data_IF_430109184894
#
_entry.id   IF_430109184894
#
_cell.length_a   1.000
_cell.length_b   1.000
_cell.length_c   1.000
_cell.angle_alpha   90.00
_cell.angle_beta   90.00
_cell.angle_gamma   90.00
#
_symmetry.space_group_name_H-M   'P 1'
#
loop_
_entity.id
_entity.type
_entity.pdbx_description
1 polymer ?
#
# COMPACT_ATOMS: atom_id res chain seq x y z
N UNK A 1 -22.82 0.22 11.59
CA UNK A 1 -23.04 -0.26 12.84
C UNK A 1 -22.07 -1.43 13.20
N UNK A 2 -21.61 -1.12 14.67
CA UNK A 2 -21.00 -2.46 15.16
C UNK A 2 -21.37 -3.62 15.36
N UNK A 3 -20.85 -4.74 14.92
CA UNK A 3 -21.59 -6.14 15.06
C UNK A 3 -20.29 -6.86 16.19
N UNK A 4 -21.26 -8.11 16.75
CA UNK A 4 -20.31 -8.69 17.85
C UNK A 4 -18.88 -9.12 17.03
N UNK A 5 -18.73 -9.54 15.72
CA UNK A 5 -17.78 -9.72 15.01
C UNK A 5 -16.28 -8.87 14.69
N UNK A 6 -17.07 -7.56 14.45
CA UNK A 6 -16.46 -6.11 14.50
C UNK A 6 -15.36 -5.77 16.27
N UNK A 7 -16.75 -6.18 17.27
CA UNK A 7 -16.06 -6.33 18.11
C UNK A 7 -15.04 -6.78 19.17
N UNK A 8 -15.27 -8.17 18.19
CA UNK A 8 -14.04 -9.29 18.56
C UNK A 8 -12.89 -9.16 18.22
N UNK A 9 -13.00 -8.53 16.64
CA UNK A 9 -11.69 -8.00 15.87
C UNK A 9 -11.54 -7.12 16.23
N UNK A 10 -11.82 -5.56 16.86
CA UNK A 10 -11.14 -5.06 17.54
C UNK A 10 -10.63 -4.86 18.61
N UNK A 11 -11.11 -6.14 19.59
CA UNK A 11 -10.70 -6.73 21.30
C UNK A 11 -8.85 -7.21 20.88
N UNK A 12 -9.45 -8.33 19.91
CA UNK A 12 -7.87 -8.81 19.56
C UNK A 12 -6.76 -7.76 18.85
N UNK A 13 -7.09 -6.62 17.87
CA UNK A 13 -6.31 -5.88 17.51
C UNK A 13 -5.59 -4.93 18.35
N UNK A 14 -6.47 -4.80 19.68
CA UNK A 14 -6.01 -4.06 20.76
C UNK A 14 -5.07 -5.13 21.69
N UNK A 15 -5.51 -6.46 21.96
CA UNK A 15 -4.37 -7.23 22.55
C UNK A 15 -3.30 -7.34 22.00
N UNK A 16 -3.75 -7.19 20.78
CA UNK A 16 -2.53 -7.87 20.13
C UNK A 16 -1.67 -6.47 19.36
N UNK A 17 -1.44 -5.50 19.47
CA UNK A 17 -0.96 -4.11 19.84
C UNK A 17 -0.32 -4.10 21.25
N UNK A 18 -1.14 -4.26 22.15
CA UNK A 18 -0.61 -4.20 23.74
C UNK A 18 0.66 -5.44 23.91
N UNK A 19 1.13 -6.02 23.22
CA UNK A 19 1.83 -7.44 23.11
C UNK A 19 3.18 -6.72 22.51
N UNK A 20 2.85 -5.86 21.63
CA UNK A 20 3.97 -5.34 20.92
C UNK A 20 4.60 -6.16 19.65
N UNK A 21 5.63 -5.75 19.12
CA UNK A 21 6.00 -6.22 17.55
C UNK A 21 6.21 -7.60 17.56
N UNK A 22 4.98 -8.37 16.90
CA UNK A 22 5.32 -9.89 16.84
C UNK A 22 4.93 -10.29 15.43
N UNK A 23 4.83 -11.82 15.15
CA UNK A 23 4.53 -12.37 13.64
C UNK A 23 4.10 -13.42 13.79
N UNK A 24 2.65 -13.85 13.44
CA UNK A 24 2.63 -15.55 13.64
C UNK A 24 3.29 -16.06 12.05
N UNK A 25 3.71 -17.86 12.46
CA UNK A 25 4.56 -18.15 11.35
C UNK A 25 3.43 -18.65 10.15
N UNK A 26 3.35 -18.93 9.07
CA UNK A 26 2.71 -19.36 8.33
C UNK A 26 2.19 -21.01 8.64
N UNK A 27 0.61 -21.03 8.88
CA UNK A 27 0.32 -22.78 9.20
C UNK A 27 0.43 -23.46 8.38
N UNK A 28 0.86 -23.18 6.63
CA UNK A 28 0.97 -24.10 5.55
C UNK A 28 -0.35 -24.28 4.67
N UNK A 29 -1.49 -24.30 5.69
CA UNK A 29 -3.03 -24.39 5.33
C UNK A 29 -3.38 -24.20 3.94
N UNK A 30 -3.66 -24.61 2.86
CA UNK A 30 -4.74 -23.91 1.90
C UNK A 30 -5.86 -23.36 2.09
N UNK A 31 -6.17 -21.72 1.47
CA UNK A 31 -6.83 -21.07 1.45
C UNK A 31 -7.57 -21.62 -0.20
N UNK A 32 -9.26 -21.23 0.91
CA UNK A 32 -10.12 -21.49 -1.12
C UNK A 32 -10.40 -20.33 -1.84
N UNK A 33 -10.71 -18.96 -0.56
CA UNK A 33 -11.02 -17.53 -1.06
C UNK A 33 -9.82 -17.13 -1.15
N UNK A 34 -9.47 -16.16 -2.01
CA UNK A 34 -7.99 -15.01 -2.35
C UNK A 34 -8.89 -13.74 -2.63
N UNK A 35 -8.66 -13.01 -1.35
CA UNK A 35 -8.96 -11.37 -1.75
C UNK A 35 -7.84 -10.35 -1.77
N UNK A 36 -7.77 -9.48 -2.70
CA UNK A 36 -7.15 -7.98 -2.20
C UNK A 36 -7.96 -7.41 -1.47
N UNK A 37 -7.14 -6.19 -0.80
CA UNK A 37 -7.95 -4.94 -0.55
C UNK A 37 -6.75 -4.16 -0.61
N UNK A 38 -7.12 -2.87 -1.21
CA UNK A 38 -6.03 -1.80 -1.29
C UNK A 38 -6.23 -0.77 -1.10
N UNK A 39 -5.31 -0.01 -0.34
CA UNK A 39 -4.92 1.25 0.79
C UNK A 39 -5.74 1.77 1.71
N UNK A 40 -5.55 0.46 2.81
CA UNK A 40 -6.49 0.00 4.42
C UNK A 40 -6.52 1.75 4.88
N UNK A 41 -5.78 3.07 4.26
CA UNK A 41 -6.27 4.34 4.83
C UNK A 41 -6.88 4.87 5.65
N UNK A 42 -7.62 3.64 6.72
CA UNK A 42 -9.39 4.37 7.08
C UNK A 42 -9.10 3.67 8.82
N UNK A 43 -9.85 4.23 9.35
CA UNK A 43 -10.27 3.65 10.58
C UNK A 43 -10.38 2.01 10.76
N UNK A 44 -9.68 1.64 11.38
CA UNK A 44 -9.52 0.13 11.88
C UNK A 44 -10.83 -0.26 11.87
N UNK A 45 -11.90 0.52 12.22
CA UNK A 45 -13.42 -0.11 12.64
C UNK A 45 -14.09 -0.46 11.13
N UNK A 46 -13.93 0.86 10.09
CA UNK A 46 -13.83 0.96 8.96
C UNK A 46 -14.03 -0.36 7.82
N UNK A 47 -12.27 -0.98 8.66
CA UNK A 47 -11.42 -1.82 7.46
C UNK A 47 -12.45 -3.14 8.19
N UNK A 48 -12.55 -3.68 9.17
CA UNK A 48 -13.29 -4.85 9.57
C UNK A 48 -14.44 -4.51 9.22
N UNK A 49 -15.27 -3.66 9.29
CA UNK A 49 -16.91 -3.23 8.35
C UNK A 49 -16.73 -3.83 6.82
N UNK A 50 -15.88 -3.56 6.39
CA UNK A 50 -15.87 -3.92 4.99
C UNK A 50 -15.33 -5.67 5.33
N UNK A 51 -14.58 -6.39 5.78
CA UNK A 51 -14.51 -7.26 5.74
C UNK A 51 -15.85 -7.81 6.35
N UNK A 52 -16.58 -7.69 7.47
CA UNK A 52 -17.46 -8.19 7.74
C UNK A 52 -18.73 -8.28 6.58
N UNK A 53 -18.92 -7.25 6.08
CA UNK A 53 -20.06 -6.92 4.75
C UNK A 53 -19.18 -8.29 4.03
N UNK A 54 -17.92 -8.64 3.46
CA UNK A 54 -17.83 -10.00 2.35
C UNK A 54 -17.68 -11.36 3.49
N UNK A 55 -17.98 -11.34 4.38
CA UNK A 55 -18.24 -12.54 5.22
C UNK A 55 -17.04 -12.73 5.40
N UNK A 56 -15.79 -12.52 5.50
CA UNK A 56 -14.42 -12.80 6.22
C UNK A 56 -13.97 -12.54 7.56
N UNK A 57 -15.20 -12.39 8.31
CA UNK A 57 -14.24 -12.25 9.73
C UNK A 57 -15.29 -13.73 10.33
N UNK A 58 -14.99 -14.12 11.06
CA UNK A 58 -15.49 -15.47 12.00
C UNK A 58 -15.91 -14.83 13.77
N UNK A 59 -16.61 -15.10 14.06
CA UNK A 59 -17.21 -15.26 15.31
C UNK A 59 -16.15 -14.88 16.46
N UNK A 60 -14.94 -14.78 16.48
CA UNK A 60 -13.85 -14.94 17.24
C UNK A 60 -13.37 -13.30 16.66
N UNK A 61 -13.35 -12.83 16.12
CA UNK A 61 -12.80 -11.35 15.03
C UNK A 61 -11.47 -11.65 14.65
N UNK A 62 -11.11 -12.87 14.00
CA UNK A 62 -10.46 -13.21 13.27
C UNK A 62 -10.72 -13.43 11.88
N UNK A 63 -9.97 -13.86 10.96
CA UNK A 63 -10.25 -14.02 9.53
C UNK A 63 -11.00 -15.49 9.66
N UNK A 64 -11.83 -15.66 8.98
CA UNK A 64 -12.64 -17.30 8.83
C UNK A 64 -11.12 -18.01 8.04
N UNK A 65 -11.26 -19.44 8.78
CA UNK A 65 -9.62 -20.34 7.97
C UNK A 65 -9.05 -20.56 6.75
N UNK A 66 -10.63 -20.04 5.60
CA UNK A 66 -10.55 -20.66 4.16
C UNK A 66 -10.44 -19.00 3.18
N UNK A 67 -9.93 -17.78 4.32
CA UNK A 67 -9.73 -16.88 3.67
C UNK A 67 -8.20 -16.89 3.59
N UNK A 68 -7.88 -15.80 2.59
CA UNK A 68 -6.03 -15.38 2.04
C UNK A 68 -7.19 -14.54 2.23
N UNK A 69 -6.30 -12.92 2.74
CA UNK A 69 -6.52 -11.44 2.72
C UNK A 69 -4.96 -11.36 2.36
N UNK A 70 -4.91 -10.39 1.28
CA UNK A 70 -3.93 -9.25 0.93
C UNK A 70 -3.88 -7.63 1.13
N UNK A 71 -3.36 -7.29 2.38
CA UNK A 71 -3.57 -6.09 2.11
C UNK A 71 -2.42 -5.56 1.86
N UNK A 72 -2.72 -4.12 0.48
CA UNK A 72 -1.84 -3.48 -0.28
C UNK A 72 -1.36 -2.25 0.05
N UNK A 73 -0.57 -2.89 0.99
CA UNK A 73 0.34 -1.17 1.38
C UNK A 73 -0.67 0.35 2.06
N UNK A 74 0.37 0.84 2.89
CA UNK A 74 -0.23 2.50 3.15
C UNK A 74 -0.88 2.52 4.21
N UNK A 75 -0.49 1.40 5.08
CA UNK A 75 -1.24 1.24 6.30
C UNK A 75 -0.87 2.38 7.37
N UNK A 76 -0.56 3.48 7.09
CA UNK A 76 -0.58 4.61 8.00
C UNK A 76 -0.58 6.02 7.04
N UNK A 77 -0.63 7.17 7.56
CA UNK A 77 -0.83 8.47 7.49
C UNK A 77 -2.20 8.94 6.50
N UNK A 78 -3.01 8.78 7.30
CA UNK A 78 -4.55 9.30 6.80
C UNK A 78 -5.23 10.62 7.93
N UNK A 79 -6.39 10.85 8.22
CA UNK A 79 -7.06 11.74 8.46
C UNK A 79 -6.78 13.09 8.49
N UNK A 80 -7.43 14.15 9.28
CA UNK A 80 -7.05 15.74 9.84
C UNK A 80 -6.15 15.94 10.75
N UNK A 81 -5.43 17.15 10.49
CA UNK A 81 -4.46 17.39 12.01
C UNK A 81 -5.07 16.81 13.27
N UNK A 82 -6.62 17.08 13.84
CA UNK A 82 -7.27 17.19 14.80
C UNK A 82 -7.67 15.23 14.96
N UNK A 83 -6.99 14.49 14.19
CA UNK A 83 -7.13 12.33 14.09
C UNK A 83 -5.91 11.87 14.18
N UNK A 84 -4.79 12.43 14.49
CA UNK A 84 -3.36 12.11 14.19
C UNK A 84 -3.08 10.93 15.36
N UNK A 85 -3.89 11.53 16.64
CA UNK A 85 -3.48 10.34 17.57
C UNK A 85 -4.26 9.25 17.82
N UNK A 86 -5.69 9.45 17.26
CA UNK A 86 -6.46 8.22 17.18
C UNK A 86 -6.04 7.34 15.51
N UNK A 87 -5.77 7.89 14.92
CA UNK A 87 -5.27 7.13 13.94
C UNK A 87 -4.18 6.76 14.15
N UNK A 88 -3.23 7.19 14.58
CA UNK A 88 -1.47 6.25 14.47
C UNK A 88 -2.09 4.83 15.50
N UNK A 89 -2.96 5.85 16.90
CA UNK A 89 -3.10 4.03 17.76
C UNK A 89 -4.16 2.97 16.48
N UNK A 90 -4.76 3.68 15.58
CA UNK A 90 -5.20 2.69 15.14
C UNK A 90 -4.42 1.82 13.93
N UNK A 91 -3.98 2.46 13.03
CA UNK A 91 -2.74 1.48 12.39
C UNK A 91 -2.27 0.69 13.03
N UNK A 92 -1.72 1.48 13.86
CA UNK A 92 -0.72 0.19 14.76
C UNK A 92 -1.44 -1.04 15.11
N UNK A 93 -2.83 -0.79 15.85
CA UNK A 93 -4.01 -1.89 16.06
C UNK A 93 -4.27 -2.73 14.72
N UNK A 94 -4.01 -1.89 13.34
CA UNK A 94 -4.55 -2.60 12.20
C UNK A 94 -3.40 -3.85 11.72
N UNK A 95 -2.19 -3.20 12.06
CA UNK A 95 -0.82 -4.08 11.74
C UNK A 95 -0.99 -5.28 12.62
N UNK A 96 -1.35 -4.96 13.77
CA UNK A 96 -0.85 -5.79 14.91
C UNK A 96 -2.26 -7.11 14.99
N UNK A 97 -3.39 -7.14 14.60
CA UNK A 97 -4.35 -7.55 14.23
C UNK A 97 -3.77 -8.63 12.69
N UNK A 98 -3.74 -7.86 11.62
CA UNK A 98 -2.70 -8.61 10.77
C UNK A 98 -1.69 -9.65 11.06
N UNK A 99 -0.91 -9.05 11.72
CA UNK A 99 0.14 -10.06 12.32
C UNK A 99 0.02 -11.01 13.36
N UNK A 100 -1.25 -11.11 13.62
CA UNK A 100 -1.70 -12.18 14.78
C UNK A 100 -1.73 -13.37 13.87
N UNK A 101 -2.26 -12.74 12.62
CA UNK A 101 -2.69 -14.12 11.53
C UNK A 101 -1.42 -14.84 11.26
N UNK A 102 -1.96 -16.16 10.66
CA UNK A 102 -0.49 -16.71 9.98
C UNK A 102 -0.05 -16.08 8.74
N UNK A 103 1.12 -16.13 8.91
CA UNK A 103 1.72 -15.25 7.43
C UNK A 103 1.43 -15.60 6.26
N UNK A 104 0.92 -16.97 5.83
CA UNK A 104 0.41 -17.15 4.40
C UNK A 104 -2.07 -17.25 4.18
N UNK A 105 -2.39 -16.51 5.42
CA UNK A 105 -3.77 -16.07 5.60
C UNK A 105 -3.79 -14.23 5.51
N UNK A 106 -2.70 -13.71 6.46
CA UNK A 106 -3.07 -12.29 6.17
C UNK A 106 -1.61 -12.02 5.57
N UNK A 107 -1.73 -11.30 4.49
CA UNK A 107 -0.63 -11.06 3.98
C UNK A 107 0.15 -9.76 3.79
N UNK A 108 0.69 -8.79 3.86
CA UNK A 108 0.61 -7.46 4.09
C UNK A 108 2.16 -7.18 3.31
N UNK A 109 1.70 -5.94 2.21
CA UNK A 109 2.50 -5.64 1.25
C UNK A 109 2.92 -4.06 1.66
N UNK A 110 4.48 -3.70 1.30
CA UNK A 110 4.47 -2.43 1.43
C UNK A 110 4.00 -1.64 0.91
N UNK A 111 3.45 -0.52 1.36
CA UNK A 111 3.59 0.58 0.71
C UNK A 111 4.72 2.28 1.36
N UNK A 112 4.46 3.04 0.00
CA UNK A 112 5.22 4.17 1.05
C UNK A 112 5.16 4.55 2.08
N UNK A 113 3.92 4.68 2.69
CA UNK A 113 4.05 5.58 4.00
C UNK A 113 4.18 4.16 5.44
N UNK A 114 4.34 3.10 4.69
CA UNK A 114 4.81 1.88 5.58
C UNK A 114 6.36 2.04 5.60
N UNK A 115 6.74 1.96 4.35
CA UNK A 115 8.24 2.46 4.26
C UNK A 115 8.76 3.53 4.45
N UNK A 116 8.18 4.58 4.71
CA UNK A 116 8.53 6.07 5.40
C UNK A 116 8.76 5.57 6.66
N UNK A 117 8.53 5.15 7.36
CA UNK A 117 8.56 4.82 9.17
C UNK A 117 10.37 4.49 8.98
N UNK A 118 10.99 3.60 8.31
CA UNK A 118 11.92 3.23 8.27
C UNK A 118 12.89 3.57 7.18
N UNK A 119 12.30 5.03 6.39
CA UNK A 119 13.42 5.56 5.47
C UNK A 119 13.51 6.77 6.14
N UNK A 120 12.42 8.19 5.30
CA UNK A 120 12.74 9.30 5.82
C UNK A 120 12.68 9.47 7.41
N UNK A 121 11.70 8.46 7.86
CA UNK A 121 11.52 8.78 9.03
C UNK A 121 12.42 7.97 10.18
N UNK A 122 13.26 7.48 10.08
CA UNK A 122 14.21 6.74 10.53
C UNK A 122 14.99 7.12 11.88
N UNK A 123 15.38 8.55 11.66
CA UNK A 123 16.26 9.07 12.61
C UNK A 123 14.98 9.94 13.84
N UNK A 124 14.01 9.59 13.28
CA UNK A 124 12.86 11.02 14.30
C UNK A 124 12.89 10.37 15.37
N UNK A 125 12.34 11.14 16.79
CA UNK A 125 11.70 10.54 18.23
C UNK A 125 10.56 11.32 17.95
N UNK A 126 9.25 10.21 18.81
CA UNK A 126 8.19 11.08 19.15
C UNK A 126 8.22 12.24 19.43
N UNK A 127 9.03 13.09 20.23
CA UNK A 127 9.09 14.42 20.88
C UNK A 127 9.84 15.37 19.34
N UNK A 128 10.82 15.03 18.58
CA UNK A 128 11.61 15.46 17.81
C UNK A 128 10.43 15.96 16.67
N UNK A 129 9.68 14.50 15.98
CA UNK A 129 9.13 14.73 15.20
C UNK A 129 8.00 16.06 15.45
N UNK A 130 7.11 15.67 16.48
CA UNK A 130 6.04 16.46 17.50
C UNK A 130 6.73 17.81 16.87
N UNK A 131 7.83 18.28 17.60
CA UNK A 131 8.00 19.89 17.16
C UNK A 131 8.47 20.31 15.66
N UNK A 132 8.81 19.16 14.61
CA UNK A 132 8.95 19.69 13.51
C UNK A 132 7.46 19.71 12.80
N UNK A 133 6.40 18.85 13.27
CA UNK A 133 5.13 19.19 12.70
C UNK A 133 4.46 20.16 13.52
N UNK A 134 4.31 20.15 14.48
CA UNK A 134 4.53 22.14 14.95
C UNK A 134 4.23 22.87 13.83
N UNK A 135 5.96 23.39 13.62
CA UNK A 135 6.38 24.13 12.87
C UNK A 135 6.32 24.07 11.20
N UNK A 136 5.97 23.02 10.56
CA UNK A 136 5.31 22.31 9.83
C UNK A 136 3.89 22.60 9.21
N UNK A 137 2.79 22.56 10.11
CA UNK A 137 1.55 22.84 10.18
C UNK A 137 1.50 24.51 9.98
N UNK A 138 2.28 25.47 10.65
CA UNK A 138 2.10 26.76 10.13
C UNK A 138 3.08 26.93 9.13
N UNK A 139 4.11 26.65 8.30
CA UNK A 139 4.21 27.07 6.77
C UNK A 139 3.22 26.31 6.12
N UNK A 140 2.87 25.27 5.93
CA UNK A 140 1.99 24.34 5.05
C UNK A 140 0.09 24.87 5.27
N UNK A 141 -0.41 25.50 4.70
CA UNK A 141 -1.58 25.77 4.50
C UNK A 141 -2.55 25.23 3.74
N UNK A 142 -2.78 23.98 3.60
CA UNK A 142 -3.27 23.16 2.57
C UNK A 142 -2.98 23.63 1.06
N UNK A 143 -1.94 23.49 0.46
CA UNK A 143 -1.33 23.77 -0.89
C UNK A 143 -1.18 24.63 -1.16
N UNK A 144 -1.07 25.78 -0.14
CA UNK A 144 0.01 27.18 0.03
C UNK A 144 1.67 26.96 0.76
N UNK A 145 2.45 26.99 0.68
CA UNK A 145 3.76 26.99 1.10
C UNK A 145 4.34 28.05 1.05
N UNK A 146 4.48 28.90 2.17
CA UNK A 146 6.35 29.63 2.39
C UNK A 146 7.02 28.95 2.08
N UNK A 147 7.80 29.49 0.51
CA UNK A 147 9.13 28.70 -0.04
C UNK A 147 10.07 29.58 0.66
N UNK A 148 10.23 30.43 1.34
CA UNK A 148 11.38 30.89 2.58
C UNK A 148 11.65 30.13 3.67
N UNK A 149 10.22 30.27 4.54
CA UNK A 149 10.39 29.33 5.71
C UNK A 149 10.11 28.34 5.70
N UNK A 150 10.18 27.08 4.31
CA UNK A 150 10.35 26.19 4.02
C UNK A 150 11.68 26.06 3.53
N UNK A 151 12.60 26.72 3.37
CA UNK A 151 13.90 26.43 3.27
C UNK A 151 14.52 26.80 4.45
N UNK A 152 14.03 27.47 5.44
CA UNK A 152 15.08 27.62 6.51
C UNK A 152 14.68 26.35 7.23
N UNK A 153 13.36 25.77 7.37
CA UNK A 153 12.88 24.23 7.92
C UNK A 153 13.46 23.28 7.14
N UNK A 154 13.82 23.05 6.10
CA UNK A 154 14.33 21.99 5.58
C UNK A 154 16.17 22.17 5.91
N UNK A 155 16.81 23.67 6.48
CA UNK A 155 17.86 23.77 6.48
C UNK A 155 18.13 22.83 8.28
N UNK A 156 17.06 22.60 8.83
CA UNK A 156 17.51 22.23 10.35
C UNK A 156 16.81 21.04 10.64
N UNK A 157 16.05 20.64 9.58
CA UNK A 157 15.83 18.81 9.39
C UNK A 157 15.81 18.56 7.84
N UNK A 158 17.36 18.44 7.52
CA UNK A 158 17.59 17.64 6.19
C UNK A 158 17.09 16.84 5.78
N UNK A 159 16.97 15.71 6.51
CA UNK A 159 16.46 14.30 6.81
C UNK A 159 14.79 14.14 5.88
N UNK A 160 14.12 15.57 5.74
CA UNK A 160 12.85 15.88 5.52
C UNK A 160 12.79 15.76 4.03
N UNK A 161 12.10 15.74 3.39
CA UNK A 161 12.15 15.98 1.70
C UNK A 161 11.02 17.52 1.58
N UNK A 162 9.67 17.82 2.54
CA UNK A 162 9.18 19.16 2.35
C UNK A 162 8.57 19.27 3.37
N UNK A 163 7.85 20.30 3.57
CA UNK A 163 6.87 20.50 5.16
C UNK A 163 5.22 19.85 4.78
N UNK A 164 4.94 19.30 3.81
CA UNK A 164 3.87 19.63 2.91
C UNK A 164 3.82 17.77 3.65
N UNK A 165 4.82 17.11 3.47
CA UNK A 165 4.89 15.58 3.72
C UNK A 165 4.81 15.30 5.22
N UNK A 166 5.45 16.39 6.04
CA UNK A 166 5.59 16.46 7.67
C UNK A 166 3.98 16.62 8.20
N UNK A 167 3.34 17.48 7.47
CA UNK A 167 2.05 18.17 7.79
C UNK A 167 1.19 17.02 7.78
N UNK A 168 0.86 16.41 6.89
CA UNK A 168 0.09 15.47 5.69
C UNK A 168 0.63 13.82 6.08
N UNK A 169 1.71 13.53 4.95
CA UNK A 169 1.63 12.08 4.69
C UNK A 169 2.64 11.41 5.74
N UNK A 170 3.16 12.43 6.84
CA UNK A 170 3.69 11.69 7.84
C UNK A 170 3.45 12.24 8.83
N UNK A 171 1.97 12.90 9.16
CA UNK A 171 1.19 13.32 10.25
C UNK A 171 1.23 12.34 10.99
N UNK A 172 1.10 11.37 10.89
CA UNK A 172 0.42 10.50 12.19
C UNK A 172 1.76 9.43 12.46
N UNK A 173 3.12 9.83 12.39
CA UNK A 173 4.18 9.05 12.60
C UNK A 173 4.39 9.07 13.95
N UNK A 174 4.70 7.82 14.85
CA UNK A 174 4.82 7.04 16.20
C UNK A 174 6.46 6.48 16.04
N UNK A 175 6.98 6.27 17.15
CA UNK A 175 8.17 5.37 16.60
C UNK A 175 7.51 4.15 17.22
N UNK A 176 6.67 3.67 17.91
CA UNK A 176 5.78 2.69 17.69
C UNK A 176 5.48 1.70 16.38
N UNK A 177 4.91 3.01 15.77
CA UNK A 177 4.80 2.23 14.08
C UNK A 177 6.11 2.08 13.63
N UNK A 178 7.10 2.89 13.46
CA UNK A 178 8.47 2.21 13.24
C UNK A 178 8.96 1.10 13.46
N UNK A 179 8.93 0.90 15.44
CA UNK A 179 9.11 -0.27 15.48
C UNK A 179 8.36 -1.82 15.05
N UNK A 180 6.81 -1.27 15.17
CA UNK A 180 6.40 -2.57 14.33
C UNK A 180 6.60 -2.63 13.15
N UNK A 181 6.83 -1.87 11.82
CA UNK A 181 7.47 -1.60 10.44
C UNK A 181 8.73 -2.49 10.65
N UNK A 182 9.93 -2.33 11.32
CA UNK A 182 11.17 -2.59 11.37
C UNK A 182 11.87 -4.68 11.84
N UNK A 183 10.77 -4.69 13.10
CA UNK A 183 10.23 -5.68 13.46
C UNK A 183 9.60 -6.86 12.08
N UNK A 184 8.80 -6.80 11.66
CA UNK A 184 7.79 -6.86 10.43
C UNK A 184 8.81 -7.24 9.39
N UNK A 185 9.85 -5.91 8.59
CA UNK A 185 10.79 -6.38 8.02
C UNK A 185 11.75 -7.69 8.05
N UNK A 186 12.65 -7.43 9.33
CA UNK A 186 13.41 -8.14 9.86
C UNK A 186 12.74 -9.97 10.02
N UNK A 187 11.14 -10.06 10.22
CA UNK A 187 10.43 -11.06 10.76
C UNK A 187 10.16 -11.80 8.96
N UNK A 188 10.44 -10.92 7.78
CA UNK A 188 9.80 -11.01 6.53
C UNK A 188 8.23 -11.22 6.46
N UNK A 189 7.61 -10.57 7.50
CA UNK A 189 6.23 -10.26 7.13
C UNK A 189 5.91 -9.57 6.78
N UNK A 190 6.71 -8.89 6.56
CA UNK A 190 6.15 -7.36 5.28
C UNK A 190 6.63 -7.67 3.67
N UNK A 191 5.95 -7.82 2.77
CA UNK A 191 6.77 -7.93 1.42
C UNK A 191 6.23 -6.92 0.63
N UNK A 192 7.03 -7.04 -0.72
CA UNK A 192 7.17 -6.13 -1.72
C UNK A 192 5.67 -6.39 -2.88
N UNK A 193 5.48 -7.49 -2.95
CA UNK A 193 4.70 -8.41 -3.55
C UNK A 193 4.48 -9.49 -3.57
N UNK A 194 3.32 -10.26 -3.79
CA UNK A 194 2.57 -11.35 -3.49
C UNK A 194 1.95 -12.08 -5.35
N UNK A 195 2.57 -13.56 -5.49
CA UNK A 195 2.24 -14.13 -6.50
C UNK A 195 0.91 -14.67 -6.71
N UNK A 196 -0.60 -14.50 -6.91
CA UNK A 196 -1.79 -14.59 -7.12
C UNK A 196 -2.02 -15.43 -8.43
N UNK A 197 -1.33 -15.23 -9.55
CA UNK A 197 -1.42 -16.38 -10.64
C UNK A 197 0.05 -16.61 -11.50
N UNK A 198 0.37 -17.40 -12.17
CA UNK A 198 1.40 -17.19 -12.95
C UNK A 198 1.62 -16.22 -13.69
N UNK A 199 0.68 -15.01 -14.08
CA UNK A 199 1.02 -14.03 -14.72
C UNK A 199 -0.23 -13.33 -13.87
N UNK A 200 0.14 -13.04 -12.90
CA UNK A 200 -0.83 -11.98 -11.76
C UNK A 200 0.26 -11.85 -10.39
N UNK A 201 0.38 -10.70 -10.17
CA UNK A 201 1.32 -10.31 -9.08
C UNK A 201 0.08 -9.22 -8.76
N UNK A 202 0.34 -9.01 -6.90
CA UNK A 202 -0.04 -7.88 -5.93
C UNK A 202 0.92 -7.17 -5.61
N UNK A 203 1.22 -5.86 -5.76
CA UNK A 203 1.80 -4.85 -5.28
C UNK A 203 1.45 -3.46 -5.29
N UNK A 204 1.87 -2.91 -4.51
CA UNK A 204 1.36 -1.15 -4.20
C UNK A 204 1.39 -0.48 -5.40
N UNK A 205 2.08 -0.37 -6.00
CA UNK A 205 1.87 0.90 -6.75
C UNK A 205 2.28 0.39 -8.74
N UNK A 206 2.76 -0.50 -8.73
CA UNK A 206 3.17 -1.25 -9.97
C UNK A 206 4.81 -1.00 -10.12
N UNK A 207 5.16 -2.38 -11.40
CA UNK A 207 6.59 -2.68 -11.23
C UNK A 207 6.39 -2.02 -13.37
N UNK A 208 6.94 -1.29 -13.99
CA UNK A 208 7.45 -1.65 -15.18
C UNK A 208 9.08 -2.69 -15.72
N UNK A 209 9.26 -3.18 -16.89
CA UNK A 209 10.37 -3.62 -17.58
C UNK A 209 11.81 -2.95 -16.90
N UNK A 210 11.70 -1.32 -16.75
CA UNK A 210 12.81 -1.34 -16.50
C UNK A 210 13.55 -1.27 -14.60
N UNK A 211 12.07 -1.50 -13.59
CA UNK A 211 12.55 -1.86 -12.75
C UNK A 211 12.64 -3.06 -12.27
N UNK A 212 12.45 -4.32 -12.92
CA UNK A 212 12.54 -5.43 -13.11
C UNK A 212 13.87 -5.37 -13.52
N UNK A 213 14.26 -5.08 -14.94
CA UNK A 213 15.63 -5.10 -15.20
C UNK A 213 16.83 -4.41 -13.90
N UNK A 214 16.49 -3.28 -13.18
CA UNK A 214 17.26 -2.69 -12.09
C UNK A 214 17.51 -3.56 -10.94
N UNK A 215 16.49 -4.38 -11.04
CA UNK A 215 16.48 -5.46 -9.70
C UNK A 215 17.57 -7.29 -10.34
N UNK A 216 18.20 -7.05 -11.44
CA UNK A 216 18.39 -7.95 -12.66
C UNK A 216 16.93 -9.14 -12.66
N UNK A 217 16.15 -8.92 -13.05
CA UNK A 217 15.34 -9.60 -13.64
C UNK A 217 15.35 -10.16 -15.24
N UNK A 218 15.82 -11.17 -15.80
CA UNK A 218 15.77 -11.40 -17.84
C UNK A 218 14.04 -11.07 -18.23
N UNK A 219 14.26 -10.92 -18.67
CA UNK A 219 13.00 -9.69 -20.12
C UNK A 219 12.55 -10.98 -20.05
N UNK A 220 12.83 -12.16 -20.39
CA UNK A 220 12.21 -13.21 -20.46
C UNK A 220 10.99 -14.08 -19.68
N UNK A 221 11.67 -13.50 -18.27
CA UNK A 221 10.89 -13.88 -16.89
C UNK A 221 9.61 -12.52 -16.52
N UNK A 222 9.45 -11.37 -17.42
CA UNK A 222 9.46 -10.09 -16.78
C UNK A 222 7.16 -10.40 -16.79
N UNK A 223 7.01 -11.29 -17.33
CA UNK A 223 5.80 -12.13 -17.04
C UNK A 223 5.51 -13.13 -16.40
N UNK A 224 6.27 -13.52 -15.95
CA UNK A 224 6.00 -14.81 -14.94
C UNK A 224 6.09 -14.10 -13.33
N UNK A 225 4.78 -14.48 -12.92
CA UNK A 225 4.44 -13.55 -11.30
C UNK A 225 5.17 -14.42 -10.91
N UNK A 226 5.48 -15.49 -10.25
CA UNK A 226 6.33 -15.99 -9.75
C UNK A 226 8.01 -15.71 -9.35
N UNK A 227 8.49 -15.42 -10.46
CA UNK A 227 9.71 -14.96 -10.58
C UNK A 227 9.88 -13.62 -10.65
N UNK A 228 8.85 -12.71 -10.77
CA UNK A 228 8.77 -11.23 -10.64
C UNK A 228 8.78 -11.00 -9.32
N UNK A 229 8.06 -11.99 -8.29
CA UNK A 229 7.65 -11.69 -6.65
C UNK A 229 8.67 -12.25 -5.71
N UNK A 230 9.29 -13.36 -6.46
CA UNK A 230 10.63 -13.82 -5.58
C UNK A 230 11.45 -12.66 -6.22
N UNK A 231 11.78 -12.44 -6.75
CA UNK A 231 13.32 -11.59 -7.03
C UNK A 231 12.79 -10.42 -6.39
N UNK A 232 11.50 -9.21 -6.50
CA UNK A 232 11.57 -8.34 -6.15
C UNK A 232 11.27 -8.64 -4.77
N UNK A 233 11.10 -9.67 -3.68
CA UNK A 233 11.16 -10.13 -2.22
C UNK A 233 12.37 -10.45 -2.36
N UNK A 234 13.46 -11.22 -2.71
CA UNK A 234 14.71 -10.68 -2.79
C UNK A 234 15.57 -9.67 -2.05
N UNK A 235 15.12 -8.61 -2.95
CA UNK A 235 15.68 -7.25 -3.57
C UNK A 235 15.56 -6.75 -1.82
N UNK A 236 13.91 -6.68 -1.60
CA UNK A 236 13.96 -6.37 -0.12
C UNK A 236 14.61 -7.16 1.25
N UNK A 237 14.57 -8.57 1.18
CA UNK A 237 15.26 -9.55 2.09
C UNK A 237 16.92 -8.81 1.80
N UNK A 238 17.22 -8.71 1.05
CA UNK A 238 18.56 -8.49 0.99
C UNK A 238 19.14 -7.12 1.03
N UNK A 239 17.98 -6.16 0.90
CA UNK A 239 18.28 -4.94 2.14
C UNK A 239 18.11 -5.02 3.02
N UNK A 240 17.08 -5.07 3.56
CA UNK A 240 17.03 -5.56 5.09
C UNK A 240 18.34 -6.31 5.98
N UNK A 241 18.95 -7.53 4.74
CA UNK A 241 19.78 -7.99 5.86
C UNK A 241 21.13 -7.27 5.93
N UNK A 242 21.61 -6.29 4.51
CA UNK A 242 21.91 -5.56 4.99
C UNK A 242 22.29 -4.25 6.18
N UNK A 243 21.16 -3.82 6.44
CA UNK A 243 20.60 -2.44 7.21
C UNK A 243 20.40 -2.83 8.30
N UNK A 244 21.84 -1.95 9.53
CA UNK A 244 21.98 -1.89 10.26
C UNK A 244 21.82 -0.92 10.71
N UNK A 245 21.35 0.98 10.38
CA UNK A 245 21.45 2.06 10.62
C UNK A 245 21.01 3.19 9.90
N UNK A 246 20.39 4.02 10.03
CA UNK A 246 19.88 4.84 9.01
C UNK A 246 18.87 4.68 8.26
N UNK A 247 18.29 5.52 7.23
CA UNK A 247 17.31 5.28 6.41
C UNK A 247 17.72 3.97 5.43
N UNK A 248 16.22 3.27 5.47
CA UNK A 248 16.42 1.87 4.82
C UNK A 248 16.42 2.38 2.94
N UNK A 249 17.20 1.71 2.56
CA UNK A 249 17.02 1.66 0.81
C UNK A 249 17.07 0.59 0.21
N UNK A 250 16.45 0.34 -0.49
CA UNK A 250 16.03 -0.69 -1.48
C UNK A 250 16.80 -0.62 -2.84
N UNK A 251 17.85 -1.10 -3.22
CA UNK A 251 18.45 -0.81 -4.95
C UNK A 251 17.53 -1.06 -5.62
N UNK A 252 17.37 0.36 -6.75
CA UNK A 252 16.35 0.02 -7.39
C UNK A 252 14.93 0.04 -7.22
N UNK A 253 14.63 -0.37 -6.43
CA UNK A 253 13.22 -0.40 -5.87
C UNK A 253 12.58 0.83 -4.90
N UNK A 254 13.31 1.03 -4.08
CA UNK A 254 13.30 2.43 -2.80
C UNK A 254 14.10 2.96 -2.50
N UNK A 255 13.80 4.58 -2.70
CA UNK A 255 15.26 5.49 -2.36
C UNK A 255 13.99 6.41 -1.26
N UNK A 256 14.59 6.51 0.03
CA UNK A 256 13.55 7.63 0.65
C UNK A 256 14.68 9.27 0.31
N UNK A 257 13.22 9.53 0.29
CA UNK A 257 13.18 11.38 0.19
C UNK A 257 14.11 12.12 0.87
N UNK A 258 14.48 13.34 0.86
CA UNK A 258 15.67 13.95 2.14
C UNK A 258 15.42 15.70 1.60
N UNK A 259 15.70 16.43 2.03
CA UNK A 259 15.71 17.88 1.51
C UNK A 259 16.73 18.41 0.46
N UNK A 260 17.93 17.66 0.14
CA UNK A 260 18.72 17.49 -1.33
C UNK A 260 17.73 16.98 -2.42
N UNK A 261 17.32 15.83 -2.03
CA UNK A 261 16.73 15.12 -2.96
C UNK A 261 15.16 15.26 -3.63
N UNK A 262 14.45 15.90 -2.61
CA UNK A 262 13.00 15.32 -2.49
C UNK A 262 12.42 14.48 -1.76
N UNK A 263 11.22 14.38 -2.43
CA UNK A 263 10.53 13.15 -2.47
C UNK A 263 11.18 12.08 -2.39
N UNK A 264 10.45 11.30 -1.64
CA UNK A 264 11.33 9.29 -1.88
C UNK A 264 10.60 9.21 -3.14
N UNK A 265 11.50 7.82 -4.13
CA UNK A 265 11.06 7.19 -4.93
C UNK A 265 11.21 5.81 -5.05
N UNK A 266 10.40 5.08 -6.09
CA UNK A 266 10.46 4.17 -6.59
C UNK A 266 9.41 3.45 -6.67
N UNK A 267 9.33 1.75 -7.04
CA UNK A 267 7.67 1.12 -6.86
C UNK A 267 6.88 1.32 -6.08
N UNK A 268 7.26 1.90 -4.86
CA UNK A 268 6.26 1.93 -4.41
C UNK A 268 5.37 3.58 -4.27
N UNK A 269 5.86 4.31 -4.77
CA UNK A 269 5.26 5.98 -5.18
C UNK A 269 5.08 5.95 -6.50
N UNK A 270 5.05 4.76 -7.37
CA UNK A 270 4.70 4.44 -8.70
C UNK A 270 3.28 5.27 -8.97
N UNK A 271 2.79 6.18 -9.92
CA UNK A 271 2.02 6.91 -10.45
C UNK A 271 2.00 6.76 -11.84
N UNK A 272 0.92 5.83 -12.82
CA UNK A 272 0.81 6.21 -14.23
C UNK A 272 0.88 7.68 -14.53
N UNK A 273 1.16 8.15 -15.55
CA UNK A 273 1.66 9.32 -16.36
C UNK A 273 1.86 9.37 -17.27
N UNK A 274 0.99 9.56 -18.40
CA UNK A 274 1.38 10.40 -19.48
C UNK A 274 1.85 12.20 -19.42
N UNK A 275 1.61 12.93 -18.14
CA UNK A 275 1.75 14.33 -18.52
C UNK A 275 3.23 14.50 -19.04
N UNK A 276 3.45 15.58 -19.89
CA UNK A 276 4.65 15.93 -20.56
C UNK A 276 5.57 16.68 -19.52
N UNK A 277 5.06 16.90 -18.11
CA UNK A 277 5.84 17.68 -17.29
C UNK A 277 6.45 16.43 -16.60
N UNK A 278 6.03 15.22 -16.43
CA UNK A 278 6.78 14.01 -15.95
C UNK A 278 8.01 13.44 -16.68
N UNK A 279 8.13 14.05 -17.70
CA UNK A 279 8.85 12.97 -19.35
C UNK A 279 10.54 12.91 -18.56
N UNK A 280 10.69 13.94 -17.80
CA UNK A 280 12.35 13.53 -17.21
C UNK A 280 12.45 13.09 -16.05
N UNK A 281 11.37 12.75 -15.37
CA UNK A 281 11.42 12.18 -13.65
C UNK A 281 11.11 10.76 -14.29
N UNK A 282 10.57 10.44 -15.74
CA UNK A 282 10.01 8.84 -15.93
C UNK A 282 11.51 8.11 -16.51
N UNK A 283 12.68 8.44 -16.40
CA UNK A 283 13.71 7.91 -17.06
C UNK A 283 14.92 7.61 -16.28
N UNK A 284 14.45 7.96 -14.81
CA UNK A 284 15.19 7.96 -13.86
C UNK A 284 15.23 6.56 -13.18
N UNK A 285 16.09 5.84 -12.38
CA UNK A 285 15.34 4.51 -11.02
C UNK A 285 16.26 4.75 -10.83
N UNK A 286 15.39 4.63 -8.93
CA UNK A 286 14.26 4.57 -9.17
C UNK A 286 13.60 5.93 -9.34
N UNK A 287 12.16 6.05 -9.72
CA UNK A 287 11.11 7.20 -10.07
C UNK A 287 10.17 6.99 -9.48
N UNK A 288 8.92 8.23 -9.47
CA UNK A 288 8.22 8.09 -8.86
C UNK A 288 6.79 7.89 -9.78
N UNK A 289 7.11 8.32 -11.01
CA UNK A 289 6.30 8.28 -12.33
C UNK A 289 6.90 7.45 -13.36
N UNK A 290 5.78 6.79 -14.39
CA UNK A 290 6.23 5.93 -15.20
C UNK A 290 5.64 6.04 -16.37
N UNK A 291 5.60 5.50 -17.63
CA UNK A 291 4.35 5.46 -18.61
C UNK A 291 4.22 4.18 -18.70
N UNK A 292 2.47 4.32 -18.99
CA UNK A 292 1.74 2.74 -18.78
C UNK A 292 2.31 1.76 -19.97
N UNK A 293 3.00 2.22 -20.73
CA UNK A 293 3.26 1.59 -22.44
C UNK A 293 4.84 0.79 -21.68
N UNK A 294 5.13 1.04 -20.92
CA UNK A 294 6.79 0.54 -19.93
C UNK A 294 6.34 -0.70 -19.24
N UNK A 295 5.03 -1.03 -18.86
CA UNK A 295 4.72 -2.30 -18.44
C UNK A 295 4.79 -3.55 -18.91
N UNK A 296 5.33 -4.68 -18.22
CA UNK A 296 5.55 -6.15 -18.96
C UNK A 296 4.58 -6.57 -19.24
N UNK A 297 4.32 -6.90 -20.45
CA UNK A 297 3.45 -7.58 -21.48
C UNK A 297 3.18 -8.84 -20.88
N UNK A 298 1.67 -9.29 -20.61
CA UNK A 298 1.70 -10.89 -20.52
C UNK A 298 1.64 -10.93 -18.93
N UNK A 299 1.60 -9.66 -18.19
CA UNK A 299 1.01 -9.07 -16.35
C UNK A 299 0.53 -9.03 -16.72
N UNK A 300 -0.73 -9.01 -15.61
CA UNK A 300 -1.46 -8.51 -14.57
C UNK A 300 -1.16 -8.24 -12.94
N UNK A 301 -0.93 -6.47 -13.21
CA UNK A 301 -0.68 -6.44 -12.02
C UNK A 301 -1.81 -5.58 -11.02
N UNK A 302 -2.19 -6.48 -9.76
CA UNK A 302 -2.67 -5.54 -8.64
C UNK A 302 -2.17 -4.60 -8.00
N UNK A 303 -3.04 -3.52 -7.88
CA UNK A 303 -2.40 -2.24 -7.14
C UNK A 303 -3.48 -1.43 -6.33
N UNK A 304 -2.71 -1.18 -4.92
CA UNK A 304 -3.29 -0.59 -3.66
C UNK A 304 -3.21 0.77 -4.07
N UNK A 305 -2.37 1.43 -5.00
CA UNK A 305 -1.60 2.92 -4.78
C UNK A 305 -2.21 3.36 -6.23
N UNK A 306 -2.74 4.87 -5.97
CA UNK A 306 -3.73 5.91 -7.00
C UNK A 306 -5.11 5.83 -7.05
N UNK A 307 -5.78 6.62 -6.20
CA UNK A 307 -7.25 7.09 -5.96
C UNK A 307 -7.70 7.55 -8.01
N UNK A 308 -8.74 7.31 -8.24
CA UNK A 308 -9.51 7.40 -9.53
C UNK A 308 -9.06 9.20 -10.08
N UNK A 309 -8.72 10.25 -8.85
CA UNK A 309 -9.24 11.16 -9.33
C UNK A 309 -7.95 11.88 -9.67
N UNK A 310 -6.93 11.26 -9.20
CA UNK A 310 -5.44 11.43 -9.32
C UNK A 310 -4.87 10.61 -10.61
N UNK A 311 -5.17 9.61 -10.71
CA UNK A 311 -5.10 8.51 -11.86
C UNK A 311 -5.50 9.68 -13.40
N UNK A 312 -6.90 10.38 -13.44
CA UNK A 312 -7.73 10.78 -14.20
C UNK A 312 -6.78 11.92 -14.63
N UNK A 313 -6.36 13.04 -13.64
CA UNK A 313 -5.35 13.90 -13.84
C UNK A 313 -3.93 13.53 -14.39
N UNK A 314 -3.15 12.43 -13.92
CA UNK A 314 -1.74 11.89 -14.35
C UNK A 314 -1.75 11.70 -15.72
N UNK A 315 -3.13 10.96 -16.38
CA UNK A 315 -3.10 9.65 -17.58
C UNK A 315 -3.69 11.21 -18.53
N UNK A 316 -3.70 12.46 -18.15
CA UNK A 316 -4.76 13.29 -19.11
C UNK A 316 -5.79 12.74 -19.48
N UNK A 317 -6.57 12.24 -18.79
CA UNK A 317 -8.13 11.74 -18.93
C UNK A 317 -9.26 13.18 -18.74
N UNK A 318 -10.34 12.98 -19.91
CA UNK A 318 -11.29 13.66 -19.96
C UNK A 318 -11.83 13.98 -18.81
N UNK A 319 -11.92 15.22 -18.31
CA UNK A 319 -12.62 15.54 -16.70
C UNK A 319 -14.14 14.89 -16.43
N UNK A 320 -14.09 13.72 -16.66
CA UNK A 320 -15.60 12.58 -15.97
C UNK A 320 -15.61 13.27 -14.74
N UNK A 321 -16.19 12.61 -13.75
CA UNK A 321 -16.60 12.56 -12.18
C UNK A 321 -15.78 11.31 -11.78
N UNK A 322 -14.86 11.63 -11.02
CA UNK A 322 -13.82 10.60 -10.45
C UNK A 322 -14.97 9.50 -9.22
N UNK A 323 -15.03 8.05 -9.70
CA UNK A 323 -15.44 7.09 -8.49
C UNK A 323 -14.69 6.42 -7.88
N UNK A 324 -14.84 6.85 -6.45
CA UNK A 324 -14.30 6.06 -5.14
C UNK A 324 -15.04 4.52 -5.36
N UNK A 325 -14.53 4.17 -4.69
CA UNK A 325 -15.47 2.57 -4.06
C UNK A 325 -15.13 1.47 -4.78
N UNK A 326 -15.19 1.97 -6.54
CA UNK A 326 -15.00 1.09 -7.45
C UNK A 326 -13.88 0.40 -7.94
N UNK A 327 -13.34 -0.72 -8.12
CA UNK A 327 -12.17 -0.94 -8.50
C UNK A 327 -12.31 -0.53 -10.29
N UNK A 328 -10.84 -0.67 -10.82
CA UNK A 328 -10.76 0.24 -11.97
C UNK A 328 -9.29 -0.50 -12.91
N UNK A 329 -8.99 -0.51 -13.76
CA UNK A 329 -8.30 -1.73 -14.73
C UNK A 329 -7.55 -0.17 -15.65
N UNK A 330 -6.25 -0.31 -15.98
CA UNK A 330 -6.15 0.32 -17.16
C UNK A 330 -5.20 -1.25 -18.21
N UNK A 331 -5.54 -0.89 -19.26
CA UNK A 331 -4.23 -2.15 -20.57
C UNK A 331 -3.89 -1.38 -21.22
N UNK A 332 -2.31 -1.86 -21.90
CA UNK A 332 -1.50 -1.67 -22.60
C UNK A 332 -1.18 -2.35 -23.78
N UNK A 333 -1.22 -2.32 -24.35
CA UNK A 333 -0.16 -3.37 -25.75
C UNK A 333 1.44 -2.84 -25.86
N UNK A 334 1.59 -1.75 -25.18
CA UNK A 334 2.81 -1.06 -25.39
C UNK A 334 2.83 0.20 -26.17
N UNK A 335 1.53 0.43 -26.85
CA UNK A 335 1.53 1.11 -27.69
C UNK A 335 0.34 2.15 -27.53
N UNK A 336 -0.89 1.65 -27.18
CA UNK A 336 -2.11 2.21 -26.76
C UNK A 336 -2.61 2.02 -24.95
N UNK A 337 -3.29 2.72 -24.07
CA UNK A 337 -3.62 2.73 -23.17
C UNK A 337 -4.64 2.91 -23.17
N UNK A 338 -5.86 2.38 -22.77
CA UNK A 338 -7.63 1.97 -21.89
C UNK A 338 -7.43 1.96 -20.59
N UNK A 339 -8.27 3.12 -20.16
CA UNK A 339 -8.53 3.49 -18.30
C UNK A 339 -9.85 3.36 -18.12
N UNK A 340 -10.37 2.26 -17.44
CA UNK A 340 -11.84 2.31 -17.33
C UNK A 340 -12.28 1.73 -15.56
N UNK A 341 -13.62 2.22 -15.41
CA UNK A 341 -14.28 1.26 -14.20
C UNK A 341 -14.25 -0.30 -14.52
N UNK A 342 -14.27 -0.96 -13.21
CA UNK A 342 -14.72 -2.56 -13.28
C UNK A 342 -13.01 -3.09 -13.27
N UNK A 343 -12.94 -4.68 -14.21
CA UNK A 343 -12.37 -5.33 -13.84
C UNK A 343 -12.46 -5.85 -15.77
N UNK A 344 -11.39 -6.32 -16.34
CA UNK A 344 -10.80 -6.55 -17.44
C UNK A 344 -11.50 -8.09 -17.55
N UNK A 345 -12.63 -7.76 -19.01
CA UNK A 345 -13.10 -9.41 -18.98
C UNK A 345 -11.81 -10.37 -19.25
N UNK A 346 -10.51 -10.06 -20.41
CA UNK A 346 -9.71 -11.19 -20.15
C UNK A 346 -8.51 -10.19 -20.66
N UNK A 347 -7.51 -10.63 -20.02
CA UNK A 347 -6.06 -10.24 -20.69
C UNK A 347 -5.38 -10.87 -21.56
N UNK A 348 -5.07 -10.18 -22.74
CA UNK A 348 -4.26 -11.03 -23.89
C UNK A 348 -2.60 -11.16 -23.14
N UNK A 349 -1.74 -12.32 -24.12
CA UNK A 349 -0.57 -12.15 -23.41
C UNK A 349 0.27 -11.02 -24.16
N UNK A 350 -0.45 -10.27 -24.70
CA UNK A 350 0.52 -9.07 -25.61
C UNK A 350 -0.05 -7.62 -25.07
N UNK A 351 -1.17 -8.00 -23.66
CA UNK A 351 -1.07 -6.63 -22.97
C UNK A 351 -1.01 -6.88 -22.05
N UNK A 352 -0.30 -5.92 -21.07
CA UNK A 352 -0.16 -5.69 -20.08
C UNK A 352 -1.28 -4.94 -18.87
N UNK A 353 -1.67 -5.50 -17.80
CA UNK A 353 -3.19 -4.64 -17.10
C UNK A 353 -2.44 -4.15 -15.31
N UNK A 354 -2.98 -3.06 -15.16
CA UNK A 354 -3.13 -2.72 -13.97
C UNK A 354 -4.46 -2.88 -13.56
N UNK A 355 -5.11 -3.64 -12.77
CA UNK A 355 -5.67 -3.31 -11.42
C UNK A 355 -5.92 -2.92 -10.40
N UNK A 356 -6.61 -1.75 -9.86
CA UNK A 356 -6.74 -0.54 -8.84
C UNK A 356 -7.84 -0.93 -8.14
N UNK A 357 -6.86 -1.53 -6.44
CA UNK A 357 -7.74 -1.56 -5.71
C UNK A 357 -8.22 -0.62 -4.58
N UNK A 358 -7.26 0.50 -4.64
CA UNK A 358 -7.50 1.74 -4.12
C UNK A 358 -8.43 2.30 -4.30
N UNK A 359 -9.55 2.42 -3.68
CA UNK A 359 -11.42 2.20 -3.54
C UNK A 359 -11.38 3.85 -2.81
N UNK A 360 -10.22 4.55 -2.55
CA UNK A 360 -10.43 5.75 -0.98
C UNK A 360 -11.45 5.00 -0.27
N UNK A 361 -10.73 4.17 0.42
CA UNK A 361 -11.81 3.39 1.20
C UNK A 361 -12.13 4.10 2.61
N UNK A 362 -11.85 5.65 2.93
CA UNK A 362 -11.94 6.38 4.18
C UNK A 362 -13.16 7.06 3.13
N UNK A 363 -13.04 7.60 2.00
CA UNK A 363 -14.14 8.63 1.01
C UNK A 363 -14.94 7.85 0.93
N UNK A 364 -14.93 6.72 0.30
CA UNK A 364 -16.27 6.08 -0.12
C UNK A 364 -17.25 5.55 0.95
N UNK A 365 -18.92 5.24 0.67
CA UNK A 365 -19.72 4.22 1.48
C UNK A 365 -18.97 3.24 1.70
N UNK A 366 -19.51 2.72 2.33
CA UNK A 366 -19.37 1.47 3.17
C UNK A 366 -19.91 0.14 1.84
N UNK A 367 -20.82 0.47 1.67
CA UNK A 367 -21.49 -0.58 0.44
C UNK A 367 -20.95 -0.02 -1.14
N UNK A 368 -20.22 0.77 -1.42
CA UNK A 368 -19.78 1.03 -2.62
C UNK A 368 -18.21 0.47 -2.64
N UNK A 369 -17.61 -0.12 -1.37
CA UNK A 369 -16.06 -0.09 -1.63
C UNK A 369 -16.21 -1.40 -1.69
N UNK A 370 -15.43 -1.74 -3.43
CA UNK A 370 -14.84 -2.88 -3.80
C UNK A 370 -13.48 -3.81 -3.40
N UNK A 371 -13.90 -4.92 -2.81
CA UNK A 371 -12.86 -5.68 -2.45
C UNK A 371 -12.52 -6.62 -4.11
N UNK A 372 -11.02 -7.02 -4.52
CA UNK A 372 -11.17 -7.51 -5.28
C UNK A 372 -10.80 -9.24 -4.64
N UNK A 373 -11.61 -10.33 -5.66
CA UNK A 373 -11.71 -11.17 -5.31
C UNK A 373 -10.44 -11.95 -6.80
N UNK A 374 -9.52 -12.59 -6.22
CA UNK A 374 -8.10 -12.69 -6.95
C UNK A 374 -8.45 -13.99 -7.65
N UNK A 375 -9.51 -15.01 -7.21
CA UNK A 375 -9.73 -15.98 -8.33
C UNK A 375 -10.70 -16.15 -9.12
N UNK A 376 -11.59 -15.10 -8.95
CA UNK A 376 -12.42 -14.40 -10.04
C UNK A 376 -12.27 -13.31 -11.20
N UNK A 377 -11.50 -12.21 -10.43
CA UNK A 377 -10.90 -11.35 -11.12
C UNK A 377 -11.78 -10.60 -11.28
N UNK A 378 -12.78 -10.21 -10.33
CA UNK A 378 -14.02 -9.32 -9.95
C UNK A 378 -14.27 -8.43 -8.45
N UNK A 379 -15.44 -7.88 -8.19
CA UNK A 379 -15.62 -7.33 -6.80
C UNK A 379 -15.69 -8.42 -6.57
N UNK A 380 -15.31 -9.00 -5.15
CA UNK A 380 -15.45 -9.79 -4.12
C UNK A 380 -17.43 -9.85 -3.75
N UNK A 381 -17.93 -10.89 -3.76
CA UNK A 381 -19.17 -11.40 -3.58
C UNK A 381 -18.87 -12.12 -1.93
N UNK A 382 -20.08 -11.63 -1.19
CA UNK A 382 -20.30 -12.20 0.11
C UNK A 382 -19.67 -13.46 0.06
N UNK A 383 -19.02 -14.13 1.00
CA UNK A 383 -19.00 -15.68 1.39
C UNK A 383 -20.48 -16.05 1.67
N UNK A 384 -21.14 -16.75 1.33
CA UNK A 384 -22.15 -17.43 1.23
C UNK A 384 -21.89 -18.54 2.69
N UNK A 385 -22.30 -18.59 3.87
CA UNK A 385 -22.49 -19.69 4.44
C UNK A 385 -21.95 -18.93 6.32
N UNK A 386 -21.44 -17.78 6.52
CA UNK A 386 -20.94 -17.55 7.41
C UNK A 386 -22.32 -16.73 8.14
N UNK A 387 -23.61 -17.50 8.12
CA UNK A 387 -24.88 -16.79 9.16
C UNK A 387 -24.33 -16.97 10.67
N UNK A 388 -24.93 -16.32 11.43
CA UNK A 388 -24.61 -15.98 12.97
C UNK A 388 -25.65 -17.33 13.07
N UNK A 389 -24.94 -18.32 13.95
CA UNK A 389 -25.56 -19.39 14.31
C UNK A 389 -25.47 -21.06 14.04
N UNK A 390 -24.35 -21.70 13.16
CA UNK A 390 -24.46 -22.78 12.93
C UNK A 390 -22.93 -23.02 13.41
N UNK A 391 -22.74 -23.39 15.06
CA UNK A 391 -21.64 -24.57 15.04
C UNK A 391 -22.22 -25.78 15.03
N UNK A 392 -20.88 -26.91 14.49
CA UNK A 392 -21.09 -27.55 14.51
C UNK A 392 -21.45 -28.59 15.88
#
# INVERSE_FOLDING_TARGET
MSTPRIEAALALATSAAQQGPHSTPPDGRPRLHHFAIGDPQADITRFFAVLDRHGLLGANGRLIPDVQLISVGDHFDWGKSLERDAVATSAVRLIAWMAAHPADQAVLLLGNHDLGRVGELAGFTDARFALAQVEADGIYRGGDVDEARERDFLARHPELPNVELVARDFGTFREEQRRWVDHLLRARRFRVAHAAAERMIVLHAGVTREDLHAVGLSESLHSHGPSVVETLNQALDSAVAAWTQGPLHIPGLYRPGDATYGEGRGIFYHRPSLSPEDTLHRDATPRRRFDPRRLPLGLTQVVGHTRDKRCRELLVLPHDTPQDGVLRYLVTNGTTIDYRPGTPRAAHPGEAVLLFTDGGMRESPLEAFQMLDLDTRGPARPIQGSAPGEVP
#
